data_IF_568344366831
#
_entry.id   IF_568344366831
#
_cell.length_a   1.000
_cell.length_b   1.000
_cell.length_c   1.000
_cell.angle_alpha   90.00
_cell.angle_beta   90.00
_cell.angle_gamma   90.00
#
_symmetry.space_group_name_H-M   'P 1'
#
loop_
_entity.id
_entity.type
_entity.pdbx_description
1 polymer ?
#
# COMPACT_ATOMS: atom_id res chain seq x y z
N UNK A 1 -9.40 4.61 -19.33
CA UNK A 1 -9.10 5.28 -18.23
C UNK A 1 -9.60 4.47 -17.17
N UNK A 2 -8.95 4.56 -15.99
CA UNK A 2 -9.28 4.19 -14.92
C UNK A 2 -10.84 3.86 -14.31
N UNK A 3 -11.42 2.91 -14.48
CA UNK A 3 -13.01 3.06 -14.30
C UNK A 3 -12.90 2.47 -12.84
N UNK A 4 -12.98 4.09 -11.97
CA UNK A 4 -13.02 3.86 -10.33
C UNK A 4 -13.96 3.77 -10.19
N UNK A 5 -15.31 3.70 -11.08
CA UNK A 5 -16.62 3.09 -10.61
C UNK A 5 -17.04 1.54 -10.38
N UNK A 6 -16.51 1.02 -11.70
CA UNK A 6 -16.47 -0.80 -11.21
C UNK A 6 -15.37 -1.56 -10.28
N UNK A 7 -14.73 -0.57 -10.37
CA UNK A 7 -13.14 -0.99 -9.54
C UNK A 7 -13.97 -0.41 -8.03
N UNK A 8 -14.02 0.18 -7.67
CA UNK A 8 -15.08 0.54 -6.45
C UNK A 8 -15.74 -0.51 -6.00
N UNK A 9 -16.65 -0.74 -6.67
CA UNK A 9 -18.16 -1.42 -6.71
C UNK A 9 -17.54 -3.19 -6.52
N UNK A 10 -16.54 -3.57 -6.95
CA UNK A 10 -15.94 -4.81 -6.66
C UNK A 10 -15.19 -4.92 -5.39
N UNK A 11 -14.20 -3.95 -5.40
CA UNK A 11 -13.45 -3.46 -4.08
C UNK A 11 -14.59 -3.77 -2.65
N UNK A 12 -15.61 -2.85 -2.82
CA UNK A 12 -16.98 -2.67 -1.94
C UNK A 12 -17.66 -3.65 -1.71
N UNK A 13 -18.10 -4.86 -2.72
CA UNK A 13 -18.31 -5.95 -2.65
C UNK A 13 -17.39 -6.95 -1.86
N UNK A 14 -16.19 -7.38 -2.16
CA UNK A 14 -15.48 -8.22 -1.55
C UNK A 14 -15.21 -8.07 -0.12
N UNK A 15 -14.67 -6.41 0.00
CA UNK A 15 -14.89 -6.01 1.60
C UNK A 15 -15.57 -6.75 2.47
N UNK A 16 -16.83 -6.19 1.85
CA UNK A 16 -18.46 -6.84 2.94
C UNK A 16 -18.65 -8.43 3.01
N UNK A 17 -17.48 -9.07 1.77
CA UNK A 17 -17.71 -10.54 1.48
C UNK A 17 -16.50 -10.76 3.51
N UNK A 18 -15.64 -10.01 3.02
CA UNK A 18 -14.56 -10.02 4.53
C UNK A 18 -15.36 -9.77 5.74
N UNK A 19 -16.17 -8.75 5.78
CA UNK A 19 -16.77 -8.26 7.19
C UNK A 19 -17.60 -8.72 7.75
N UNK A 20 -18.25 -10.02 6.54
CA UNK A 20 -19.08 -10.58 6.78
C UNK A 20 -18.81 -11.95 6.85
N UNK A 21 -17.47 -12.38 7.37
CA UNK A 21 -16.20 -13.37 7.29
C UNK A 21 -16.86 -14.55 6.24
N UNK A 22 -17.55 -14.24 4.89
CA UNK A 22 -17.71 -14.59 3.94
C UNK A 22 -16.24 -15.22 3.01
N UNK A 23 -15.67 -14.19 3.30
CA UNK A 23 -13.90 -14.28 2.47
C UNK A 23 -12.88 -14.47 3.70
N UNK A 24 -12.03 -14.71 3.37
CA UNK A 24 -10.72 -14.57 4.26
C UNK A 24 -10.55 -13.26 4.11
N UNK A 25 -9.54 -12.91 2.90
CA UNK A 25 -9.34 -11.20 2.70
C UNK A 25 -10.14 -10.75 1.37
N UNK A 26 -9.90 -9.98 1.07
CA UNK A 26 -9.48 -9.20 -0.24
C UNK A 26 -8.17 -8.49 -1.06
N UNK A 27 -8.37 -8.81 -1.96
CA UNK A 27 -6.89 -7.85 -2.68
C UNK A 27 -7.27 -7.77 -4.05
N UNK A 28 -7.35 -6.52 -4.93
CA UNK A 28 -7.79 -5.94 -6.32
C UNK A 28 -8.99 -6.04 -6.87
N UNK A 29 -9.94 -6.22 -5.43
CA UNK A 29 -11.88 -6.46 -5.33
C UNK A 29 -11.94 -7.86 -5.74
N UNK A 30 -10.91 -8.87 -5.22
CA UNK A 30 -11.34 -9.89 -5.61
C UNK A 30 -11.08 -10.93 -4.14
N UNK A 31 -11.86 -11.57 -3.69
CA UNK A 31 -12.33 -12.34 -1.90
C UNK A 31 -11.65 -13.70 -2.06
N UNK A 32 -10.80 -13.47 -1.39
CA UNK A 32 -10.17 -15.15 -1.14
C UNK A 32 -10.71 -15.83 0.05
N UNK A 33 -11.34 -17.19 -0.25
CA UNK A 33 -11.58 -18.15 0.94
C UNK A 33 -10.24 -18.69 1.80
N UNK A 34 -9.31 -18.95 1.14
CA UNK A 34 -8.05 -19.16 2.10
C UNK A 34 -7.45 -17.88 2.99
N UNK A 35 -7.00 -17.89 4.13
CA UNK A 35 -6.43 -16.70 4.24
C UNK A 35 -4.75 -16.70 3.46
N UNK A 36 -4.62 -15.68 3.20
CA UNK A 36 -3.01 -15.56 3.05
C UNK A 36 -2.70 -13.64 3.60
N UNK A 37 -1.57 -14.14 4.33
CA UNK A 37 -0.72 -12.53 4.34
C UNK A 37 0.75 -12.57 3.82
N UNK A 38 0.76 -11.41 4.15
CA UNK A 38 1.94 -10.18 3.53
C UNK A 38 3.01 -10.39 4.42
N UNK A 39 3.38 -11.71 5.10
CA UNK A 39 4.27 -11.47 6.36
C UNK A 39 5.44 -10.26 6.79
N UNK A 40 6.22 -9.97 5.00
CA UNK A 40 7.15 -9.09 5.62
C UNK A 40 6.62 -7.81 5.91
N UNK A 41 5.28 -7.68 5.47
CA UNK A 41 4.32 -5.85 5.81
C UNK A 41 4.09 -6.12 7.07
N UNK A 42 3.57 -7.73 7.03
CA UNK A 42 2.56 -7.61 8.83
C UNK A 42 4.63 -7.40 9.48
N UNK A 43 6.12 -8.34 9.71
CA UNK A 43 7.09 -8.11 10.50
C UNK A 43 7.14 -6.28 10.49
N UNK A 44 7.37 -5.58 9.49
CA UNK A 44 7.76 -4.55 10.12
C UNK A 44 6.51 -3.58 10.45
N UNK A 45 5.39 -3.84 10.51
CA UNK A 45 4.16 -3.39 11.34
C UNK A 45 4.48 -3.89 12.72
N UNK A 46 4.64 -4.79 13.20
CA UNK A 46 4.95 -5.59 14.45
C UNK A 46 5.89 -5.07 14.70
N UNK A 47 6.93 -4.68 14.25
CA UNK A 47 8.60 -4.53 14.76
C UNK A 47 7.92 -2.72 15.24
N UNK A 48 7.35 -1.84 14.27
CA UNK A 48 6.64 -0.74 15.41
C UNK A 48 6.02 -0.37 16.35
N UNK A 49 5.07 -1.80 16.54
CA UNK A 49 4.13 -1.44 17.25
C UNK A 49 5.04 -2.41 18.59
N UNK A 50 5.50 -3.39 18.42
CA UNK A 50 6.61 -3.56 19.55
C UNK A 50 7.94 -2.44 20.00
N UNK A 51 8.38 -1.61 19.47
CA UNK A 51 9.29 -1.01 19.27
C UNK A 51 8.58 0.05 20.12
N UNK A 52 7.77 0.76 19.82
CA UNK A 52 6.75 2.53 20.15
C UNK A 52 5.51 2.05 20.98
N UNK A 53 4.72 0.72 21.65
CA UNK A 53 4.16 0.20 22.50
C UNK A 53 2.63 0.59 21.36
N UNK A 54 2.58 1.27 20.33
CA UNK A 54 1.36 1.20 19.48
C UNK A 54 1.65 1.18 18.04
N UNK A 55 0.61 1.39 17.22
CA UNK A 55 1.01 1.06 15.96
C UNK A 55 -0.16 2.17 15.33
N UNK A 56 0.37 3.31 14.57
CA UNK A 56 -0.41 4.21 13.46
C UNK A 56 0.05 4.51 12.41
N UNK A 57 -0.99 3.64 11.66
CA UNK A 57 -0.43 3.69 10.58
C UNK A 57 -1.37 4.43 9.46
N UNK A 58 -0.02 5.08 8.52
CA UNK A 58 -0.70 6.13 7.39
C UNK A 58 -0.73 4.62 6.24
N UNK A 59 -1.90 4.49 5.77
CA UNK A 59 -1.80 4.02 4.94
C UNK A 59 -2.49 4.29 3.41
N UNK A 60 -1.22 4.86 2.92
CA UNK A 60 -1.82 5.63 1.86
C UNK A 60 -2.08 4.82 -0.05
N UNK A 61 -3.30 5.04 -0.52
CA UNK A 61 -4.21 4.05 -1.40
C UNK A 61 -4.46 2.24 -0.99
N UNK A 62 -4.79 2.95 0.48
CA UNK A 62 -5.20 1.38 0.69
C UNK A 62 -6.43 0.98 0.66
N UNK A 63 -6.78 1.44 -0.53
CA UNK A 63 -8.07 1.31 -0.78
C UNK A 63 -9.84 0.84 0.21
N UNK A 64 -10.11 -0.04 0.21
CA UNK A 64 -11.07 0.33 1.57
C UNK A 64 -10.21 -0.46 2.89
N UNK A 65 -9.06 -0.58 3.05
CA UNK A 65 -8.32 -1.29 4.07
C UNK A 65 -8.33 -2.58 4.27
N UNK A 66 -7.68 -3.53 2.76
CA UNK A 66 -7.21 -4.40 2.21
C UNK A 66 -6.72 -5.17 3.29
N UNK A 67 -5.24 -4.17 3.67
CA UNK A 67 -4.14 -4.61 4.29
C UNK A 67 -4.57 -5.58 5.76
N UNK A 68 -5.22 -4.16 6.42
CA UNK A 68 -5.99 -4.17 7.88
C UNK A 68 -6.74 -5.50 8.36
N UNK A 69 -7.55 -5.74 6.99
CA UNK A 69 -8.47 -6.90 7.32
C UNK A 69 -7.98 -8.27 6.97
N UNK A 70 -6.79 -8.51 6.23
CA UNK A 70 -5.99 -9.20 6.28
C UNK A 70 -5.46 -10.04 7.31
N UNK A 71 -4.75 -8.68 7.84
CA UNK A 71 -3.68 -9.07 8.87
C UNK A 71 -4.35 -8.48 10.42
N UNK A 72 -5.84 -8.49 10.41
CA UNK A 72 -6.31 -8.04 11.49
C UNK A 72 -5.98 -8.89 12.67
N UNK A 73 -6.01 -10.26 12.67
CA UNK A 73 -6.02 -11.17 13.75
C UNK A 73 -4.60 -11.00 14.90
N UNK A 74 -3.55 -10.70 14.18
CA UNK A 74 -2.34 -10.25 14.68
C UNK A 74 -2.28 -8.95 15.43
N UNK A 75 -3.16 -8.32 15.08
CA UNK A 75 -2.98 -6.87 15.76
C UNK A 75 -4.24 -6.64 17.12
N UNK A 76 -5.04 -8.12 17.37
CA UNK A 76 -5.57 -7.87 18.51
C UNK A 76 -4.55 -8.14 19.77
N UNK A 77 -4.80 -7.31 20.94
CA UNK A 77 -4.30 -7.16 21.99
C UNK A 77 -3.11 -5.91 21.60
N UNK A 78 -3.39 -5.39 20.44
CA UNK A 78 -2.21 -4.30 20.23
C UNK A 78 -3.34 -2.55 20.30
N UNK A 79 -2.49 -1.77 20.74
CA UNK A 79 -3.17 -0.27 20.25
C UNK A 79 -2.98 -0.24 18.90
N UNK A 80 -4.02 -0.06 18.38
CA UNK A 80 -3.67 0.32 16.74
C UNK A 80 -4.50 1.46 16.16
N UNK A 81 -3.82 2.05 15.42
CA UNK A 81 -4.60 3.34 14.81
C UNK A 81 -4.46 3.53 13.33
N UNK A 82 -5.49 2.59 12.64
CA UNK A 82 -5.16 2.86 11.06
C UNK A 82 -6.18 3.73 10.48
N UNK A 83 -5.16 4.10 9.53
CA UNK A 83 -5.88 5.33 8.79
C UNK A 83 -5.46 5.48 6.58
N UNK A 84 -6.70 5.22 6.02
CA UNK A 84 -6.41 5.16 4.54
C UNK A 84 -7.01 6.59 4.32
N UNK A 85 -5.47 6.59 3.62
CA UNK A 85 -5.63 8.05 2.64
C UNK A 85 -5.81 7.54 1.47
N UNK A 86 -7.04 7.74 0.60
CA UNK A 86 -7.35 7.71 -0.44
C UNK A 86 -8.61 8.61 -1.03
N UNK A 87 -8.94 8.36 -2.77
CA UNK A 87 -9.77 8.63 -3.29
C UNK A 87 -10.88 8.97 -2.74
N UNK A 88 -11.58 10.50 -3.15
CA UNK A 88 -13.33 11.01 -2.46
C UNK A 88 -13.80 9.85 -2.26
N UNK A 89 -14.41 9.08 -3.67
CA UNK A 89 -15.13 8.21 -4.24
C UNK A 89 -14.48 7.01 -2.84
N UNK A 90 -13.38 6.18 -2.78
CA UNK A 90 -13.27 5.39 -1.82
C UNK A 90 -13.43 5.57 -0.16
N UNK A 91 -13.27 7.13 0.15
CA UNK A 91 -13.23 7.33 1.51
C UNK A 91 -15.00 7.77 1.62
N UNK A 92 -15.99 8.09 0.72
CA UNK A 92 -17.10 7.79 0.84
C UNK A 92 -17.32 6.68 1.46
N UNK A 93 -17.07 5.51 0.53
CA UNK A 93 -17.75 3.97 0.44
C UNK A 93 -17.52 3.68 2.12
N UNK A 94 -15.87 3.94 2.84
CA UNK A 94 -14.86 3.58 3.43
C UNK A 94 -16.09 3.93 4.97
N UNK A 95 -16.49 5.10 5.04
CA UNK A 95 -17.23 5.88 5.68
C UNK A 95 -18.35 5.33 6.44
N UNK A 96 -18.95 4.36 5.01
CA UNK A 96 -20.52 4.23 5.08
C UNK A 96 -20.35 2.51 5.26
N UNK A 97 -19.11 1.72 5.20
CA UNK A 97 -18.94 0.59 6.06
C UNK A 97 -18.98 0.84 7.34
N UNK A 98 -19.72 -0.30 8.35
CA UNK A 98 -19.38 -0.40 9.73
C UNK A 98 -18.02 -0.80 10.03
N UNK A 99 -16.90 0.20 10.12
CA UNK A 99 -15.45 0.13 10.78
C UNK A 99 -15.29 0.65 11.17
N UNK A 100 -15.31 0.41 12.75
CA UNK A 100 -14.67 1.41 14.13
C UNK A 100 -13.09 0.91 13.99
N UNK A 101 -12.81 0.64 13.48
CA UNK A 101 -11.32 0.02 13.05
C UNK A 101 -10.92 0.76 12.46
N UNK A 102 -11.24 1.18 10.73
CA UNK A 102 -10.46 2.12 10.23
C UNK A 102 -10.85 3.48 10.49
N UNK A 103 -10.39 4.34 9.63
CA UNK A 103 -10.52 5.67 9.59
C UNK A 103 -10.19 6.25 8.18
N UNK A 104 -10.84 6.88 7.45
CA UNK A 104 -10.81 7.11 6.27
C UNK A 104 -10.43 8.78 5.89
N UNK A 105 -9.41 9.04 5.23
CA UNK A 105 -9.03 10.41 4.67
C UNK A 105 -8.56 10.95 3.16
N UNK A 106 -9.72 11.78 3.06
CA UNK A 106 -8.75 12.39 1.69
C UNK A 106 -7.82 13.09 1.05
N UNK A 107 -6.60 13.21 1.95
CA UNK A 107 -5.35 13.52 2.44
C UNK A 107 -4.57 13.41 3.21
N UNK A 108 -3.44 13.32 2.81
CA UNK A 108 -2.14 12.97 4.17
C UNK A 108 -2.35 14.13 4.87
N UNK A 109 -2.81 15.88 4.41
CA UNK A 109 -2.77 16.34 5.79
C UNK A 109 -3.99 16.30 6.50
N UNK A 110 -5.26 15.76 5.92
CA UNK A 110 -6.37 15.69 6.86
C UNK A 110 -6.23 14.36 8.01
N UNK A 111 -5.56 13.71 7.52
CA UNK A 111 -4.76 12.62 8.49
C UNK A 111 -3.97 13.29 9.53
N UNK A 112 -2.63 14.10 9.68
CA UNK A 112 -2.65 14.31 10.10
C UNK A 112 -2.63 15.28 11.42
N UNK A 113 -3.95 15.89 10.86
CA UNK A 113 -4.92 17.03 11.52
C UNK A 113 -5.26 16.03 12.97
N UNK A 114 -5.39 14.61 12.82
CA UNK A 114 -6.02 13.61 13.77
C UNK A 114 -5.03 12.75 14.31
N UNK A 115 -4.11 12.73 13.66
CA UNK A 115 -3.02 11.23 14.27
C UNK A 115 -1.34 11.67 13.61
N UNK A 116 -0.45 11.21 14.24
CA UNK A 116 0.76 11.56 14.03
C UNK A 116 0.96 10.28 14.06
N UNK A 117 1.59 9.64 12.49
CA UNK A 117 1.99 8.18 12.12
C UNK A 117 3.20 7.74 13.35
N UNK A 118 3.48 6.62 13.05
CA UNK A 118 4.61 5.84 12.99
C UNK A 118 5.23 5.27 12.30
N UNK A 119 4.50 4.99 11.39
CA UNK A 119 4.50 4.22 9.96
C UNK A 119 3.93 4.78 8.83
N UNK A 120 4.04 5.14 7.65
CA UNK A 120 3.93 4.90 6.40
C UNK A 120 3.76 3.60 5.43
N UNK A 121 2.76 3.08 5.04
CA UNK A 121 2.52 1.90 4.02
C UNK A 121 1.85 2.48 3.17
N UNK A 122 2.60 1.77 1.86
CA UNK A 122 2.56 1.93 0.49
C UNK A 122 2.36 0.62 -0.19
N UNK A 123 1.41 -0.06 -0.39
CA UNK A 123 0.98 -1.13 -1.08
C UNK A 123 0.45 -1.06 -2.73
N UNK A 124 1.16 -1.17 -3.62
CA UNK A 124 0.58 -1.23 -4.52
C UNK A 124 0.05 0.34 -4.81
N UNK A 125 0.69 0.89 -4.61
CA UNK A 125 0.18 2.46 -5.05
C UNK A 125 1.12 3.44 -6.00
N UNK A 126 2.53 3.94 -5.60
CA UNK A 126 3.78 4.53 -6.12
C UNK A 126 3.41 4.07 -7.62
N UNK A 127 3.16 3.34 -8.20
CA UNK A 127 3.38 2.84 -9.84
C UNK A 127 1.88 3.44 -10.52
N UNK A 128 1.16 4.10 -9.81
CA UNK A 128 -0.14 4.42 -10.79
C UNK A 128 -0.22 5.64 -10.04
N UNK A 129 0.48 6.21 -9.44
CA UNK A 129 0.46 8.22 -9.32
C UNK A 129 1.41 8.99 -10.21
N UNK A 130 0.16 9.64 -10.66
CA UNK A 130 1.15 10.73 -12.36
C UNK A 130 2.55 11.47 -11.59
N UNK A 131 2.27 12.09 -10.48
CA UNK A 131 3.29 11.84 -10.03
C UNK A 131 4.65 11.52 -8.35
N UNK A 132 4.88 10.94 -8.61
CA UNK A 132 5.69 9.30 -7.74
C UNK A 132 6.66 10.04 -7.21
N UNK A 133 7.17 10.67 -7.63
CA UNK A 133 8.31 11.42 -6.62
C UNK A 133 7.81 12.47 -5.26
N UNK A 134 7.13 13.64 -5.88
CA UNK A 134 6.26 14.56 -5.18
C UNK A 134 5.66 13.61 -4.03
N UNK A 135 4.61 13.00 -4.39
CA UNK A 135 3.87 12.01 -3.25
C UNK A 135 5.14 11.57 -2.27
N UNK A 136 5.84 10.77 -2.89
CA UNK A 136 6.58 10.09 -2.01
C UNK A 136 7.37 10.97 -1.06
N UNK A 137 8.18 12.21 -1.52
CA UNK A 137 8.88 13.56 -0.65
C UNK A 137 7.37 13.64 0.01
N UNK A 138 6.28 13.85 -0.06
CA UNK A 138 5.65 14.33 1.05
C UNK A 138 4.61 13.45 2.25
N UNK A 139 5.31 12.01 1.78
CA UNK A 139 4.64 10.92 2.71
C UNK A 139 6.02 11.02 3.64
N UNK A 140 7.46 10.85 3.00
CA UNK A 140 8.54 10.74 3.96
C UNK A 140 8.76 11.70 4.69
N UNK A 141 7.76 13.26 4.64
CA UNK A 141 8.25 14.22 5.27
C UNK A 141 6.78 14.02 6.17
N UNK A 142 6.63 13.33 6.79
CA UNK A 142 5.37 12.64 8.02
C UNK A 142 6.61 12.09 8.86
N UNK A 143 5.94 12.76 10.21
CA UNK A 143 6.63 12.28 11.36
C UNK A 143 6.58 10.79 11.74
N UNK A 144 6.11 9.90 10.47
CA UNK A 144 6.25 8.95 10.67
C UNK A 144 8.05 8.31 10.79
N UNK A 145 8.78 7.10 11.00
CA UNK A 145 10.51 7.23 10.96
C UNK A 145 10.07 6.00 10.78
N UNK A 146 8.98 5.20 10.22
CA UNK A 146 9.41 3.63 9.33
C UNK A 146 8.53 3.79 7.85
N UNK A 147 9.25 3.68 6.78
CA UNK A 147 8.43 3.54 5.89
C UNK A 147 8.47 2.44 5.46
N UNK A 148 7.30 1.78 5.14
CA UNK A 148 7.29 0.54 4.21
C UNK A 148 6.78 0.22 3.17
N UNK A 149 7.11 -0.07 1.86
CA UNK A 149 6.75 -0.07 -0.04
C UNK A 149 6.33 -1.86 0.10
N UNK A 150 5.57 -1.68 -0.47
CA UNK A 150 5.25 -3.21 -0.94
C UNK A 150 4.69 -3.15 -2.85
N UNK A 151 4.98 -4.60 -3.03
CA UNK A 151 3.96 -4.69 -4.31
C UNK A 151 4.53 -3.60 -5.39
N UNK A 152 5.61 -2.72 -5.59
CA UNK A 152 6.08 -2.03 -5.96
C UNK A 152 6.74 -2.84 -7.29
N UNK A 153 6.98 -2.26 -8.74
CA UNK A 153 7.64 -2.90 -9.83
C UNK A 153 9.19 -2.43 -9.95
N UNK A 154 10.10 -2.62 -9.70
CA UNK A 154 11.18 -1.94 -9.79
C UNK A 154 11.84 -3.08 -10.87
N UNK A 155 12.96 -2.28 -11.12
CA UNK A 155 14.30 -2.69 -12.25
C UNK A 155 15.44 -2.00 -12.59
N UNK A 156 16.03 -2.70 -13.21
CA UNK A 156 17.92 -2.30 -13.01
C UNK A 156 18.08 -1.10 -13.81
N UNK A 157 17.21 -0.80 -14.56
CA UNK A 157 16.99 0.48 -15.84
C UNK A 157 17.62 1.73 -14.88
N UNK A 158 18.56 2.41 -15.90
CA UNK A 158 18.71 3.79 -15.15
C UNK A 158 17.76 5.18 -14.92
N UNK A 159 16.40 4.56 -15.54
CA UNK A 159 15.33 5.64 -15.46
C UNK A 159 13.99 5.08 -14.93
N UNK A 160 13.01 5.78 -14.42
CA UNK A 160 11.59 5.42 -14.81
C UNK A 160 11.35 4.98 -15.62
N UNK A 161 10.37 3.73 -16.14
CA UNK A 161 9.56 3.60 -17.37
C UNK A 161 8.11 3.35 -17.18
N UNK A 162 7.89 4.88 -18.06
CA UNK A 162 5.95 4.84 -18.11
C UNK A 162 5.80 3.31 -19.18
N UNK A 163 4.61 3.18 -18.65
CA UNK A 163 3.81 2.46 -19.38
C UNK A 163 2.24 1.86 -19.09
N UNK A 164 1.59 1.15 -20.04
CA UNK A 164 0.37 0.90 -20.01
C UNK A 164 -0.02 -0.28 -19.55
N UNK A 165 -0.25 -0.06 -18.43
CA UNK A 165 -1.22 -1.53 -17.51
C UNK A 165 -2.54 -1.98 -18.24
N UNK A 166 -2.29 -3.24 -18.94
CA UNK A 166 -3.72 -3.68 -19.34
C UNK A 166 -4.08 -4.76 -18.43
N UNK A 167 -5.12 -4.87 -17.66
CA UNK A 167 -5.54 -5.80 -17.28
C UNK A 167 -6.31 -6.82 -17.70
N UNK A 168 -6.18 -8.14 -17.12
CA UNK A 168 -6.34 -9.29 -17.74
C UNK A 168 -7.86 -9.27 -17.68
N UNK A 169 -8.89 -9.47 -18.89
CA UNK A 169 -10.15 -9.52 -19.31
C UNK A 169 -11.11 -10.31 -18.31
N UNK A 170 -10.39 -11.58 -17.91
CA UNK A 170 -11.35 -12.04 -17.18
C UNK A 170 -11.47 -11.11 -15.67
N UNK A 171 -10.43 -9.88 -15.21
CA UNK A 171 -10.31 -9.86 -13.94
C UNK A 171 -10.91 -8.55 -13.95
N UNK A 172 -11.24 -7.63 -15.11
CA UNK A 172 -12.24 -6.12 -15.48
C UNK A 172 -11.45 -6.04 -17.31
N UNK A 173 -12.15 -5.67 -17.55
CA UNK A 173 -11.70 -4.67 -19.05
C UNK A 173 -11.52 -3.59 -18.95
N UNK A 174 -9.90 -3.35 -18.92
CA UNK A 174 -9.22 -2.06 -18.51
C UNK A 174 -7.67 -1.82 -18.53
N UNK A 175 -7.38 -0.35 -18.57
CA UNK A 175 -5.99 -0.15 -18.81
C UNK A 175 -5.44 1.10 -17.96
N UNK A 176 -4.59 1.35 -17.69
CA UNK A 176 -4.28 2.48 -16.51
C UNK A 176 -2.51 2.54 -16.66
N UNK A 177 -2.42 4.17 -17.33
CA UNK A 177 -1.10 4.57 -16.95
C UNK A 177 0.03 4.22 -15.73
N UNK A 178 1.09 3.58 -15.43
CA UNK A 178 1.83 2.79 -15.03
C UNK A 178 3.39 3.36 -15.08
N UNK A 179 4.06 3.42 -13.66
CA UNK A 179 5.44 2.92 -13.49
C UNK A 179 6.17 1.67 -13.33
N UNK A 180 7.00 1.84 -14.15
CA UNK A 180 8.07 0.56 -13.28
C UNK A 180 9.50 1.51 -13.05
N UNK A 181 9.56 1.22 -11.43
CA UNK A 181 10.76 2.37 -11.32
C UNK A 181 11.95 1.57 -11.51
N UNK A 182 13.53 2.65 -11.67
CA UNK A 182 14.81 2.50 -11.36
C UNK A 182 14.65 2.06 -10.05
N UNK A 183 15.60 1.07 -9.63
CA UNK A 183 16.24 0.58 -8.15
C UNK A 183 16.90 1.30 -7.59
N UNK A 184 17.45 2.40 -8.41
CA UNK A 184 18.34 3.52 -7.92
C UNK A 184 17.18 4.42 -7.94
N UNK A 185 16.36 5.17 -8.81
CA UNK A 185 15.63 5.80 -8.37
C UNK A 185 15.03 5.87 -6.91
N UNK A 186 14.63 4.72 -6.30
CA UNK A 186 13.48 4.83 -5.25
C UNK A 186 14.40 4.35 -4.34
N UNK A 187 15.80 3.66 -4.25
CA UNK A 187 16.89 4.04 -3.40
C UNK A 187 17.70 6.09 -2.80
N UNK A 188 17.66 6.55 -4.02
CA UNK A 188 17.69 7.68 -4.05
C UNK A 188 16.77 8.78 -3.08
N UNK A 189 15.22 8.52 -3.09
CA UNK A 189 14.27 9.48 -2.66
C UNK A 189 14.34 8.79 -1.33
N UNK A 190 14.94 7.45 -0.97
CA UNK A 190 14.99 7.52 0.66
C UNK A 190 16.54 7.29 1.12
N UNK A 191 17.25 8.81 0.55
CA UNK A 191 18.54 9.25 1.24
C UNK A 191 17.76 10.16 2.59
N UNK A 192 18.67 9.51 3.46
CA UNK A 192 18.08 9.63 4.62
C UNK A 192 17.45 8.64 5.49
N UNK A 193 17.63 7.66 5.23
CA UNK A 193 16.62 6.34 5.68
C UNK A 193 17.62 5.38 5.09
N UNK A 194 17.27 4.56 6.70
CA UNK A 194 18.03 3.01 6.35
C UNK A 194 16.96 1.76 5.80
N UNK A 195 17.82 1.10 5.25
CA UNK A 195 16.47 0.12 3.88
C UNK A 195 16.91 -1.47 5.14
N UNK A 196 16.20 -1.50 6.23
CA UNK A 196 16.31 -2.76 6.72
C UNK A 196 15.77 -3.69 6.33
N UNK A 197 14.97 -4.11 5.50
CA UNK A 197 14.40 -4.99 4.92
C UNK A 197 14.10 -5.12 3.38
N UNK A 198 14.75 -6.27 2.22
CA UNK A 198 14.42 -5.85 1.11
C UNK A 198 13.82 -7.57 0.83
N UNK A 199 12.39 -7.65 0.28
CA UNK A 199 11.71 -8.58 -0.26
C UNK A 199 10.61 -8.74 -1.24
N UNK A 200 10.33 -10.06 -2.15
CA UNK A 200 9.84 -10.10 -3.09
C UNK A 200 8.12 -9.68 -3.00
N UNK A 201 7.72 -8.95 -4.05
CA UNK A 201 6.38 -9.04 -4.31
C UNK A 201 5.77 -10.76 -4.05
N UNK A 202 4.47 -10.29 -4.59
CA UNK A 202 3.64 -11.96 -4.66
C UNK A 202 3.38 -12.22 -6.27
N UNK A 203 3.53 -11.14 -7.32
CA UNK A 203 3.40 -11.64 -8.34
C UNK A 203 4.38 -12.26 -9.15
N UNK A 204 4.17 -12.46 -9.96
CA UNK A 204 5.10 -13.32 -10.93
C UNK A 204 5.94 -13.04 -11.06
N UNK A 205 7.09 -13.62 -10.90
CA UNK A 205 8.74 -13.34 -11.32
C UNK A 205 8.81 -13.60 -12.57
N UNK A 206 10.08 -12.51 -13.42
CA UNK A 206 10.54 -12.91 -14.64
C UNK A 206 9.89 -12.10 -15.74
N UNK A 207 9.07 -10.95 -15.40
CA UNK A 207 8.55 -9.67 -16.64
C UNK A 207 9.65 -9.00 -16.74
N UNK A 208 9.02 -8.68 -18.18
CA UNK A 208 9.87 -7.78 -19.21
C UNK A 208 8.78 -6.68 -19.79
N UNK A 209 9.75 -5.65 -20.08
CA UNK A 209 9.43 -4.68 -20.53
C UNK A 209 9.94 -4.14 -21.57
N UNK A 210 9.76 -3.99 -23.03
CA UNK A 210 10.86 -3.56 -24.57
C UNK A 210 12.44 -4.19 -23.87
N UNK A 211 12.06 -5.63 -23.23
CA UNK A 211 13.38 -6.54 -23.05
C UNK A 211 14.57 -6.19 -21.63
N UNK A 212 13.40 -5.39 -20.62
CA UNK A 212 14.08 -4.90 -19.69
C UNK A 212 13.49 -5.77 -18.97
N UNK A 213 13.90 -6.68 -17.92
CA UNK A 213 13.68 -7.10 -16.63
C UNK A 213 13.28 -6.39 -15.51
N UNK A 214 12.06 -6.79 -14.73
CA UNK A 214 11.57 -6.08 -13.63
C UNK A 214 11.02 -7.06 -13.03
N UNK A 215 10.93 -7.20 -11.41
CA UNK A 215 10.65 -7.64 -10.41
C UNK A 215 9.44 -6.97 -9.91
N UNK A 216 8.44 -7.43 -8.90
CA UNK A 216 7.42 -6.88 -8.39
C UNK A 216 8.32 -6.81 -6.55
N UNK A 217 8.41 -5.89 -5.95
CA UNK A 217 9.59 -5.69 -4.51
C UNK A 217 8.71 -4.86 -3.71
N UNK A 218 9.21 -4.77 -2.57
CA UNK A 218 9.15 -4.50 -1.53
C UNK A 218 10.27 -4.40 -0.47
N UNK A 219 10.04 -3.22 -0.03
CA UNK A 219 11.44 -2.97 1.49
C UNK A 219 10.91 -2.02 2.55
N UNK A 220 11.52 -2.14 3.53
CA UNK A 220 11.55 -1.58 4.96
C UNK A 220 12.43 -0.63 5.40
N UNK A 221 12.06 0.77 5.09
CA UNK A 221 13.36 1.63 5.64
C UNK A 221 12.93 1.95 7.02
N UNK A 222 14.04 2.57 7.42
CA UNK A 222 13.79 3.32 9.13
C UNK A 222 14.57 4.94 8.81
N UNK A 223 13.79 5.91 9.64
CA UNK A 223 14.43 6.67 9.20
C UNK A 223 16.19 6.94 10.24
N UNK A 224 17.32 7.17 9.59
CA UNK A 224 18.20 7.77 10.11
C UNK A 224 17.88 8.50 11.10
N UNK A 225 18.41 8.27 12.94
CA UNK A 225 18.76 8.80 13.72
C UNK A 225 19.37 9.80 13.17
N UNK A 226 19.14 11.38 13.61
CA UNK A 226 20.31 12.09 13.51
C UNK A 226 20.93 12.52 14.49
N UNK A 227 22.56 12.19 14.55
CA UNK A 227 23.72 11.97 15.63
C UNK A 227 24.00 13.34 15.90
#
# INVERSE_FOLDING_TARGET
>A
GYNAGEILSRVKTSTQAVLRAEAAFERDGVAFAAPQYRWPVLAGLLKVAARDGELKVLDFGGSLGSLYWQHRKFFTGLKVSWGVVEQPEFVAVGKDLDQSSIDFFSSVTKYLESVTPNVVLLSSVLQYLPNPEQALRELLATPADTVIIDRTPLSTATSNIPCLQVVPQHIYAGSYPAWIFSETWLRNQLAGWEIVAEFDGIEPAGQTINGTNFSWDGLIAQRQAND
#
